data_IF_631224897506
#
_entry.id   IF_631224897506
#
_cell.length_a   1.000
_cell.length_b   1.000
_cell.length_c   1.000
_cell.angle_alpha   90.00
_cell.angle_beta   90.00
_cell.angle_gamma   90.00
#
_symmetry.space_group_name_H-M   'P 1'
#
loop_
_entity.id
_entity.type
_entity.pdbx_description
1 polymer ?
#
# COMPACT_ATOMS: atom_id res chain seq x y z
N UNK A 1 6.49 -24.38 -53.71
CA UNK A 1 5.16 -22.95 -52.90
C UNK A 1 5.28 -23.65 -51.32
N UNK A 2 5.74 -23.72 -50.39
CA UNK A 2 6.58 -23.76 -49.33
C UNK A 2 5.09 -23.16 -48.61
N UNK A 3 3.72 -24.40 -48.27
CA UNK A 3 2.97 -23.57 -46.84
C UNK A 3 3.10 -23.54 -46.11
N UNK A 4 3.08 -21.88 -45.56
CA UNK A 4 3.38 -21.74 -44.03
C UNK A 4 2.47 -22.42 -43.26
N UNK A 5 2.98 -23.35 -42.33
CA UNK A 5 1.68 -23.92 -41.57
C UNK A 5 1.40 -23.01 -40.27
N UNK A 6 0.39 -22.69 -40.68
CA UNK A 6 -0.49 -21.70 -39.82
C UNK A 6 -0.82 -22.22 -38.00
N UNK A 7 -0.04 -22.03 -37.32
CA UNK A 7 -0.43 -22.67 -36.06
C UNK A 7 -1.80 -22.77 -35.09
N UNK A 8 -2.44 -23.26 -35.66
CA UNK A 8 -3.77 -23.07 -35.50
C UNK A 8 -3.77 -23.11 -33.92
N UNK A 9 -4.14 -22.01 -33.01
CA UNK A 9 -3.80 -22.14 -31.71
C UNK A 9 -5.06 -22.70 -30.84
N UNK A 10 -5.49 -23.97 -30.23
CA UNK A 10 -6.29 -24.43 -29.52
C UNK A 10 -7.26 -23.37 -29.05
N UNK A 11 -8.54 -23.58 -29.00
CA UNK A 11 -9.10 -22.23 -28.87
C UNK A 11 -8.72 -22.13 -26.96
N UNK A 12 -8.32 -23.79 -26.54
CA UNK A 12 -7.97 -23.53 -25.36
C UNK A 12 -7.11 -23.04 -24.60
N UNK A 13 -5.87 -23.21 -25.79
CA UNK A 13 -4.64 -22.50 -25.43
C UNK A 13 -4.77 -20.54 -25.20
N UNK A 14 -5.65 -20.28 -26.03
CA UNK A 14 -6.29 -18.96 -26.05
C UNK A 14 -6.72 -18.31 -24.86
N UNK A 15 -7.83 -19.24 -24.61
CA UNK A 15 -8.58 -18.97 -23.44
C UNK A 15 -7.57 -19.12 -22.14
N UNK A 16 -6.70 -20.23 -21.98
CA UNK A 16 -5.45 -19.67 -20.89
C UNK A 16 -4.63 -19.16 -20.77
N UNK A 17 -4.44 -18.01 -21.97
CA UNK A 17 -3.87 -16.93 -21.75
C UNK A 17 -4.51 -16.10 -21.50
N UNK A 18 -5.98 -15.96 -21.93
CA UNK A 18 -6.49 -14.35 -21.49
C UNK A 18 -7.14 -14.91 -20.31
N UNK A 19 -7.01 -15.84 -19.60
CA UNK A 19 -7.10 -16.18 -17.54
C UNK A 19 -5.73 -15.53 -17.89
N UNK A 20 -4.81 -15.99 -18.05
CA UNK A 20 -3.57 -15.38 -17.46
C UNK A 20 -3.47 -13.99 -17.41
N UNK A 21 -3.50 -13.26 -18.62
CA UNK A 21 -3.51 -11.39 -18.58
C UNK A 21 -4.70 -11.25 -17.20
N UNK A 22 -5.82 -11.96 -17.27
CA UNK A 22 -6.45 -10.96 -16.15
C UNK A 22 -6.14 -11.50 -14.79
N UNK A 23 -5.30 -12.71 -14.88
CA UNK A 23 -4.76 -12.89 -13.31
C UNK A 23 -3.52 -11.94 -12.79
N UNK A 24 -3.13 -11.99 -13.67
CA UNK A 24 -1.58 -10.83 -13.81
C UNK A 24 -1.99 -9.29 -13.46
N UNK A 25 -3.02 -8.41 -14.63
CA UNK A 25 -3.75 -7.73 -14.25
C UNK A 25 -4.20 -7.05 -12.98
N UNK A 26 -5.11 -8.41 -12.36
CA UNK A 26 -5.57 -8.57 -10.94
C UNK A 26 -4.72 -8.20 -9.59
N UNK A 27 -3.93 -8.60 -9.81
CA UNK A 27 -2.49 -8.89 -9.00
C UNK A 27 -1.81 -7.85 -9.40
N UNK A 28 -1.29 -7.23 -10.63
CA UNK A 28 -0.37 -6.40 -10.13
C UNK A 28 -0.83 -4.97 -10.74
N UNK A 29 -2.09 -4.96 -10.17
CA UNK A 29 -3.10 -3.70 -10.39
C UNK A 29 -2.69 -2.47 -9.51
N UNK A 30 -1.75 -1.14 -10.06
CA UNK A 30 -1.57 -0.12 -9.60
C UNK A 30 -2.32 0.89 -10.40
N UNK A 31 -3.02 0.31 -11.63
CA UNK A 31 -3.26 1.49 -12.78
C UNK A 31 -4.97 0.99 -12.66
N UNK A 32 -5.68 0.26 -11.88
CA UNK A 32 -7.16 0.00 -12.01
C UNK A 32 -8.22 -0.19 -10.79
N UNK A 33 -7.14 -0.39 -9.70
CA UNK A 33 -7.90 -0.36 -8.19
C UNK A 33 -8.06 1.23 -7.96
N UNK A 34 -9.29 1.76 -8.29
CA UNK A 34 -9.94 2.58 -7.74
C UNK A 34 -10.10 2.93 -6.32
N UNK A 35 -9.56 1.17 -5.22
CA UNK A 35 -9.52 1.48 -3.86
C UNK A 35 -8.25 2.59 -3.10
N UNK A 36 -7.42 2.58 -4.27
CA UNK A 36 -6.46 3.26 -3.62
C UNK A 36 -6.55 4.79 -4.04
N UNK A 37 -7.43 5.09 -5.20
CA UNK A 37 -7.79 6.85 -5.18
C UNK A 37 -9.35 7.11 -3.66
N UNK A 38 -9.72 6.23 -3.11
CA UNK A 38 -10.96 6.47 -1.77
C UNK A 38 -10.39 7.08 -0.99
N UNK A 39 -8.59 6.87 -0.73
CA UNK A 39 -7.59 7.31 0.26
C UNK A 39 -6.81 8.50 -0.20
N UNK A 40 -7.29 8.86 -1.50
CA UNK A 40 -6.65 10.20 -1.87
C UNK A 40 -7.67 11.24 -1.64
N UNK A 41 -9.22 11.29 -2.26
CA UNK A 41 -10.13 12.50 -1.85
C UNK A 41 -9.70 12.80 -0.22
N UNK A 42 -10.30 11.88 0.57
CA UNK A 42 -9.93 12.41 2.09
C UNK A 42 -8.52 13.20 2.85
N UNK A 43 -7.44 12.98 2.02
CA UNK A 43 -6.30 13.31 2.33
C UNK A 43 -6.39 14.59 1.63
N UNK A 44 -7.05 14.77 0.53
CA UNK A 44 -7.07 16.59 -0.22
C UNK A 44 -8.05 17.21 0.94
N UNK A 45 -9.03 16.50 0.71
CA UNK A 45 -10.39 17.14 1.85
C UNK A 45 -9.58 17.88 3.37
N UNK A 46 -8.93 16.88 3.63
CA UNK A 46 -8.11 17.30 5.02
C UNK A 46 -7.39 18.51 4.68
N UNK A 47 -6.52 18.80 3.54
CA UNK A 47 -5.74 19.94 3.40
C UNK A 47 -4.26 19.95 3.96
N UNK A 48 -3.69 19.01 4.73
CA UNK A 48 -2.71 18.54 5.13
C UNK A 48 -1.49 19.27 5.19
N UNK A 49 -0.52 20.04 6.09
CA UNK A 49 0.06 20.43 6.21
C UNK A 49 1.34 19.38 6.01
N UNK A 50 2.79 19.88 5.59
CA UNK A 50 3.85 19.02 5.39
C UNK A 50 3.99 18.23 6.77
N UNK A 51 4.30 19.02 8.32
CA UNK A 51 3.88 18.03 9.83
C UNK A 51 3.30 17.28 9.40
N UNK A 52 1.66 17.34 9.13
CA UNK A 52 0.56 16.57 9.34
C UNK A 52 0.70 15.29 8.44
N UNK A 53 1.55 15.57 7.66
CA UNK A 53 1.50 14.46 6.46
C UNK A 53 2.85 13.46 7.00
N UNK A 54 4.22 14.21 7.32
CA UNK A 54 4.84 13.47 7.75
C UNK A 54 4.90 12.51 9.58
N UNK A 55 3.94 13.23 10.10
CA UNK A 55 3.14 12.40 11.42
C UNK A 55 2.52 11.83 10.77
N UNK A 56 1.35 11.15 9.68
CA UNK A 56 0.73 10.44 9.01
C UNK A 56 1.37 9.19 8.95
N UNK A 57 2.49 9.86 7.90
CA UNK A 57 3.53 8.49 7.59
C UNK A 57 3.87 7.91 8.44
N UNK A 58 4.78 8.45 9.14
CA UNK A 58 5.34 8.27 10.28
C UNK A 58 4.92 7.04 11.61
N UNK A 59 3.02 7.21 11.98
CA UNK A 59 2.66 6.83 12.19
C UNK A 59 1.74 5.77 11.66
N UNK A 60 2.07 5.49 10.76
CA UNK A 60 1.25 4.83 10.00
C UNK A 60 2.89 3.37 9.62
N UNK A 61 3.85 3.97 9.80
CA UNK A 61 5.34 2.89 9.67
C UNK A 61 5.44 2.49 10.82
N UNK A 62 5.43 3.20 11.64
CA UNK A 62 5.82 2.78 13.00
C UNK A 62 4.86 1.62 13.80
N UNK A 63 3.01 2.11 13.57
CA UNK A 63 2.35 1.26 13.91
C UNK A 63 2.34 0.00 13.26
N UNK A 64 2.64 -0.13 11.90
CA UNK A 64 2.90 -1.79 11.21
C UNK A 64 4.18 -1.84 12.03
N UNK A 65 5.31 -1.48 11.79
CA UNK A 65 6.02 -2.05 12.87
C UNK A 65 6.39 -2.97 14.38
N UNK A 66 5.28 -2.03 15.08
CA UNK A 66 4.97 -2.38 16.15
C UNK A 66 4.46 -4.10 16.27
N UNK A 67 3.87 -3.89 15.19
CA UNK A 67 2.45 -5.33 14.80
C UNK A 67 3.37 -6.03 14.76
N UNK A 68 4.63 -6.46 13.96
CA UNK A 68 4.82 -7.00 12.93
C UNK A 68 6.33 -7.87 13.41
N UNK A 69 7.09 -6.75 14.43
CA UNK A 69 8.33 -6.59 14.98
C UNK A 69 8.09 -7.37 16.34
N UNK A 70 8.81 -8.06 17.09
CA UNK A 70 9.41 -8.35 18.38
C UNK A 70 10.16 -8.30 19.23
N UNK A 71 10.05 -8.17 20.51
CA UNK A 71 10.65 -7.50 21.63
C UNK A 71 10.98 -6.49 21.77
N UNK A 72 12.08 -6.36 21.77
CA UNK A 72 12.99 -4.82 22.22
C UNK A 72 12.33 -4.02 20.83
N UNK A 73 12.69 -3.94 19.42
CA UNK A 73 11.98 -3.75 18.49
C UNK A 73 10.79 -2.96 18.16
N UNK A 74 9.80 -4.19 19.12
CA UNK A 74 8.29 -3.58 18.74
C UNK A 74 8.26 -2.09 19.94
N UNK A 75 9.07 -2.87 21.13
CA UNK A 75 8.79 -1.37 22.17
C UNK A 75 9.72 -0.27 21.71
N UNK A 76 10.44 -0.57 20.78
CA UNK A 76 11.26 0.94 20.00
C UNK A 76 10.23 1.84 19.19
N UNK A 77 9.60 1.08 18.17
CA UNK A 77 8.34 1.21 17.61
C UNK A 77 7.13 1.83 18.48
N UNK A 78 6.75 1.30 19.16
CA UNK A 78 6.20 2.19 20.22
C UNK A 78 6.20 3.57 20.69
N UNK A 79 7.55 3.65 21.34
CA UNK A 79 7.80 4.43 21.89
C UNK A 79 8.43 5.85 20.79
N UNK A 80 8.53 5.16 19.41
CA UNK A 80 8.30 6.24 18.34
C UNK A 80 7.07 6.99 17.97
N UNK A 81 5.76 5.91 17.94
CA UNK A 81 4.18 6.52 18.25
C UNK A 81 4.27 7.22 18.92
N UNK A 82 4.60 7.24 20.22
CA UNK A 82 4.56 8.62 21.80
C UNK A 82 5.01 9.61 21.30
N UNK A 83 6.70 9.85 21.23
CA UNK A 83 7.21 11.18 20.21
C UNK A 83 6.80 11.62 19.21
N UNK A 84 6.58 10.71 18.60
CA UNK A 84 5.64 11.19 17.16
C UNK A 84 4.38 12.26 17.54
N UNK A 85 3.58 11.51 18.71
CA UNK A 85 2.09 12.07 19.03
C UNK A 85 2.56 13.67 19.58
N UNK A 86 3.68 13.27 20.47
CA UNK A 86 4.18 14.60 21.41
C UNK A 86 4.37 15.93 20.43
N UNK A 87 5.09 16.09 19.34
CA UNK A 87 5.53 16.46 18.78
C UNK A 87 4.55 17.33 18.05
N UNK A 88 3.82 16.09 17.70
CA UNK A 88 2.16 16.96 16.52
C UNK A 88 1.57 17.72 17.61
N UNK A 89 1.42 17.13 19.02
CA UNK A 89 0.71 18.43 19.65
C UNK A 89 1.53 19.39 20.08
N UNK A 90 3.14 19.49 20.49
CA UNK A 90 3.63 20.66 20.48
C UNK A 90 3.74 21.33 18.88
N UNK A 91 3.47 21.11 17.86
CA UNK A 91 3.65 21.89 16.62
C UNK A 91 2.25 22.52 16.60
N UNK A 92 1.18 21.95 17.40
CA UNK A 92 -0.16 22.68 17.63
C UNK A 92 -0.30 23.67 18.21
N UNK A 93 -0.06 23.24 19.71
CA UNK A 93 -0.10 24.42 20.70
C UNK A 93 1.19 25.28 21.08
N UNK A 94 2.30 24.95 20.49
CA UNK A 94 3.42 25.88 20.37
C UNK A 94 3.73 27.12 19.46
N UNK A 95 3.60 26.21 17.90
CA UNK A 95 4.15 26.68 16.74
C UNK A 95 2.97 27.84 16.07
N UNK A 96 1.64 26.85 16.03
CA UNK A 96 0.07 27.48 15.94
C UNK A 96 -0.24 27.72 16.85
N UNK A 97 0.05 27.54 18.15
CA UNK A 97 -0.97 28.47 19.17
C UNK A 97 -2.81 28.05 19.10
N UNK A 98 -3.10 26.49 18.57
CA UNK A 98 -3.96 26.20 18.73
C UNK A 98 -4.20 25.11 19.39
N UNK A 99 -5.06 25.66 20.09
CA UNK A 99 -5.09 24.69 21.31
C UNK A 99 -6.64 23.36 21.18
N UNK A 100 -7.12 23.77 19.82
CA UNK A 100 -8.20 23.54 19.86
C UNK A 100 -8.37 22.27 18.18
N UNK A 101 -7.04 21.13 18.40
CA UNK A 101 -6.46 20.97 16.98
C UNK A 101 -7.37 19.04 17.14
N UNK A 102 -8.08 18.81 17.94
CA UNK A 102 -8.45 17.50 18.36
C UNK A 102 -9.45 17.38 17.22
N UNK A 103 -9.83 17.74 16.36
CA UNK A 103 -10.81 17.54 15.66
C UNK A 103 -9.86 16.90 13.67
N UNK A 104 -8.76 17.90 13.99
CA UNK A 104 -8.19 17.46 12.87
C UNK A 104 -7.13 16.37 12.95
N UNK A 105 -7.33 16.15 13.95
CA UNK A 105 -6.15 14.74 14.65
C UNK A 105 -7.48 13.71 14.20
N UNK A 106 -8.46 13.73 14.48
CA UNK A 106 -9.44 12.95 14.46
C UNK A 106 -9.51 12.51 12.96
N UNK A 107 -9.45 13.63 12.31
CA UNK A 107 -10.00 13.54 10.82
C UNK A 107 -8.46 12.78 9.91
N UNK A 108 -7.19 13.08 10.40
CA UNK A 108 -6.25 12.35 10.61
C UNK A 108 -5.96 10.87 10.76
N UNK A 109 -6.43 10.39 11.66
CA UNK A 109 -6.99 9.23 11.92
C UNK A 109 -7.40 8.36 11.31
N UNK A 110 -8.86 8.92 10.81
CA UNK A 110 -9.69 8.33 9.79
C UNK A 110 -9.03 8.16 8.64
N UNK A 111 -8.25 8.70 8.12
CA UNK A 111 -7.05 8.56 6.58
C UNK A 111 -6.54 7.50 6.83
N UNK A 112 -5.60 7.62 7.93
CA UNK A 112 -4.60 6.59 8.39
C UNK A 112 -5.31 5.10 8.30
N UNK A 113 -6.20 5.26 8.75
CA UNK A 113 -6.63 3.99 9.47
C UNK A 113 -7.23 3.39 7.64
N UNK A 114 -8.23 4.07 6.98
CA UNK A 114 -8.09 3.89 5.31
C UNK A 114 -6.97 3.18 4.86
N UNK A 115 -5.54 4.13 4.88
CA UNK A 115 -4.76 3.80 4.04
C UNK A 115 -3.80 2.41 4.46
N UNK A 116 -4.16 2.05 6.40
CA UNK A 116 -3.71 0.92 6.80
C UNK A 116 -4.35 -0.11 6.24
N UNK A 117 -5.74 0.01 5.87
CA UNK A 117 -6.47 -0.97 5.59
C UNK A 117 -6.21 -1.07 3.84
N UNK A 118 -6.17 -0.59 3.11
CA UNK A 118 -5.61 -0.74 1.98
C UNK A 118 -4.42 -1.44 1.86
N UNK A 119 -3.77 -0.56 2.37
CA UNK A 119 -2.48 -1.61 2.66
C UNK A 119 -2.27 -3.05 2.84
N UNK A 120 -2.52 -3.30 4.19
CA UNK A 120 -3.06 -4.61 4.22
C UNK A 120 -3.81 -5.77 3.70
N UNK A 121 -4.64 -5.64 2.59
CA UNK A 121 -5.57 -5.64 1.38
C UNK A 121 -4.66 -5.81 0.51
N UNK A 122 -3.62 -5.33 0.10
CA UNK A 122 -2.52 -5.01 -0.58
C UNK A 122 -1.86 -6.21 -0.31
N UNK A 123 -1.18 -6.53 0.99
CA UNK A 123 -0.19 -6.99 0.98
C UNK A 123 -0.64 -8.97 1.06
N UNK A 124 -2.10 -8.54 1.59
CA UNK A 124 -2.56 -10.34 1.61
C UNK A 124 -2.78 -10.55 0.20
N UNK A 125 -3.15 -10.12 -1.08
CA UNK A 125 -3.48 -9.91 -2.70
C UNK A 125 -2.20 -10.28 -3.05
N UNK A 126 -0.98 -9.83 -2.85
CA UNK A 126 0.70 -9.81 -2.95
C UNK A 126 1.15 -11.49 -2.38
N UNK A 127 1.08 -11.72 -1.35
CA UNK A 127 1.15 -12.53 -0.66
C UNK A 127 0.37 -14.27 -0.95
N UNK A 128 -0.83 -13.87 -1.78
CA UNK A 128 -1.64 -14.74 -2.84
C UNK A 128 -0.81 -15.13 -4.01
N UNK A 129 -0.70 -13.91 -4.70
CA UNK A 129 0.25 -14.03 -5.85
C UNK A 129 1.57 -14.75 -5.93
N UNK A 130 2.24 -14.07 -4.74
CA UNK A 130 3.99 -14.99 -4.55
C UNK A 130 3.70 -16.52 -4.67
N UNK A 131 2.46 -17.04 -3.45
CA UNK A 131 1.54 -18.66 -3.06
C UNK A 131 1.60 -19.54 -4.98
N UNK A 132 1.11 -18.65 -5.60
CA UNK A 132 0.87 -19.40 -6.45
C UNK A 132 1.32 -18.85 -7.83
N UNK A 133 2.63 -18.34 -7.44
CA UNK A 133 4.30 -18.30 -8.85
C UNK A 133 2.96 -17.20 -10.01
N UNK A 134 2.41 -16.64 -9.45
CA UNK A 134 1.40 -16.01 -10.82
C UNK A 134 2.15 -14.74 -11.63
N UNK A 135 3.34 -14.49 -11.20
CA UNK A 135 4.20 -13.36 -11.78
C UNK A 135 5.96 -14.46 -12.16
N UNK A 136 5.47 -15.18 -13.40
CA UNK A 136 7.18 -15.59 -13.64
C UNK A 136 8.00 -15.14 -14.39
N UNK A 137 8.90 -15.06 -13.33
CA UNK A 137 10.25 -14.66 -13.84
C UNK A 137 10.91 -14.86 -15.14
N UNK A 138 10.41 -15.95 -15.98
CA UNK A 138 10.61 -15.88 -17.51
C UNK A 138 10.23 -14.90 -18.08
N UNK A 139 9.09 -14.08 -17.78
CA UNK A 139 8.23 -12.94 -18.97
C UNK A 139 8.53 -12.20 -18.19
N UNK A 140 8.54 -11.63 -17.06
CA UNK A 140 8.86 -10.50 -16.31
C UNK A 140 10.76 -10.15 -16.05
N UNK A 141 10.16 -9.04 -16.25
CA UNK A 141 11.76 -8.50 -15.79
C UNK A 141 12.11 -8.60 -14.68
N UNK A 142 13.17 -9.23 -14.38
CA UNK A 142 13.45 -9.92 -13.24
C UNK A 142 13.42 -8.88 -11.80
N UNK A 143 14.17 -7.54 -12.27
CA UNK A 143 14.04 -6.17 -11.31
C UNK A 143 13.08 -6.07 -10.77
N UNK A 144 11.86 -6.00 -11.64
CA UNK A 144 10.76 -5.40 -10.87
C UNK A 144 10.09 -6.56 -9.94
N UNK A 145 10.71 -7.68 -9.59
CA UNK A 145 10.19 -8.53 -8.73
C UNK A 145 11.11 -8.95 -7.41
N UNK A 146 12.00 -8.07 -7.00
CA UNK A 146 13.22 -8.74 -6.50
C UNK A 146 12.98 -8.03 -5.16
N UNK A 147 12.40 -7.19 -4.82
CA UNK A 147 11.33 -6.58 -3.35
C UNK A 147 10.18 -7.31 -3.04
N UNK A 148 9.38 -8.17 -3.94
CA UNK A 148 8.64 -9.05 -4.36
C UNK A 148 8.69 -10.72 -3.50
N UNK A 149 10.15 -11.17 -3.98
CA UNK A 149 10.60 -12.64 -4.22
C UNK A 149 12.01 -12.47 -3.05
#
# INVERSE_FOLDING_TARGET
MKRKSAVAWDKTAIFLAENYKLQVAFYIEGVGDWSTFTTIQPILDLDATDVEMNYMLAQISFSYAAKELEGELSEIAEKFLQLVADDLHNYYTREMGVSRYSDRVLKMMKVNNMMTKALLERKEKMTIAKTFDIFHNKFSEPEMFEFIF
#
